data_IF_309239596253
#
_entry.id   IF_309239596253
#
_cell.length_a   1.000
_cell.length_b   1.000
_cell.length_c   1.000
_cell.angle_alpha   90.00
_cell.angle_beta   90.00
_cell.angle_gamma   90.00
#
_symmetry.space_group_name_H-M   'P 1'
#
loop_
_entity.id
_entity.type
_entity.pdbx_description
1 polymer ?
#
# COMPACT_ATOMS: atom_id res chain seq x y z
N UNK A 1 -1.37 -5.14 -2.86
CA UNK A 1 -0.91 -5.75 -1.66
C UNK A 1 -1.69 -5.01 -0.58
N UNK A 2 -1.81 -5.88 0.82
CA UNK A 2 -2.55 -5.49 2.04
C UNK A 2 -1.67 -5.79 2.84
N UNK A 3 -1.91 -4.32 3.61
CA UNK A 3 -1.60 -4.11 5.20
C UNK A 3 -1.51 -5.62 5.88
N UNK A 4 -0.60 -6.02 6.52
CA UNK A 4 -1.13 -6.56 7.69
C UNK A 4 -1.33 -8.00 7.11
N UNK A 5 -0.41 -8.26 5.77
CA UNK A 5 -0.97 -9.59 5.44
C UNK A 5 0.43 -10.68 5.60
N UNK A 6 0.45 -11.73 5.67
CA UNK A 6 1.25 -12.82 5.83
C UNK A 6 2.61 -12.70 5.34
N UNK A 7 2.96 -11.76 4.39
CA UNK A 7 4.24 -11.22 3.40
C UNK A 7 4.50 -10.07 4.30
N UNK A 8 3.54 -9.38 4.96
CA UNK A 8 4.04 -8.43 5.27
C UNK A 8 5.09 -8.85 7.17
N UNK A 9 4.02 -9.55 7.14
CA UNK A 9 4.87 -10.32 8.71
C UNK A 9 6.18 -11.14 8.68
N UNK A 10 6.21 -11.80 7.14
CA UNK A 10 7.49 -12.08 6.82
C UNK A 10 8.66 -10.96 6.81
N UNK A 11 8.24 -10.11 6.06
CA UNK A 11 9.23 -8.87 5.47
C UNK A 11 9.44 -8.11 6.83
N UNK A 12 9.01 -8.52 8.20
CA UNK A 12 9.24 -7.45 9.42
C UNK A 12 10.11 -8.39 10.17
N UNK A 13 9.95 -9.85 9.88
CA UNK A 13 10.76 -11.19 10.37
C UNK A 13 11.96 -11.01 9.91
N UNK A 14 12.05 -10.82 8.78
CA UNK A 14 13.35 -10.85 8.15
C UNK A 14 14.26 -9.61 8.28
N UNK A 15 13.69 -8.31 8.52
CA UNK A 15 14.22 -7.42 8.92
C UNK A 15 14.77 -7.54 10.35
N UNK A 16 14.15 -7.79 11.24
CA UNK A 16 14.29 -8.00 13.17
C UNK A 16 15.52 -9.04 12.86
N UNK A 17 15.56 -10.16 12.32
CA UNK A 17 17.09 -10.82 11.98
C UNK A 17 17.98 -10.27 11.35
N UNK A 18 18.10 -9.51 10.64
CA UNK A 18 19.32 -9.10 10.06
C UNK A 18 19.56 -7.61 10.42
N UNK A 19 18.86 -7.15 11.58
CA UNK A 19 18.97 -5.56 11.75
C UNK A 19 19.23 -5.56 13.74
N UNK A 20 20.95 -5.15 13.67
CA UNK A 20 21.45 -5.21 14.88
C UNK A 20 20.37 -4.64 15.85
N UNK A 21 20.48 -4.81 17.40
CA UNK A 21 19.72 -4.47 18.27
C UNK A 21 19.98 -2.91 18.67
N UNK A 22 20.65 -2.71 18.21
CA UNK A 22 21.54 -1.50 18.85
C UNK A 22 21.00 -0.16 18.08
N UNK A 23 20.71 -0.65 16.64
CA UNK A 23 19.52 0.44 15.58
C UNK A 23 18.47 0.52 15.96
N UNK A 24 17.74 -0.81 16.44
CA UNK A 24 16.23 -0.73 16.28
C UNK A 24 15.40 0.52 16.74
N UNK A 25 15.84 1.10 17.79
CA UNK A 25 15.72 2.20 18.33
C UNK A 25 15.18 2.79 17.70
N UNK A 26 16.16 3.51 16.67
CA UNK A 26 16.37 4.67 16.13
C UNK A 26 15.92 4.96 14.60
N UNK A 27 15.34 3.38 14.41
CA UNK A 27 14.65 3.10 13.00
C UNK A 27 13.09 3.03 13.33
N UNK A 28 12.04 3.72 12.10
CA UNK A 28 10.86 4.51 11.90
C UNK A 28 10.50 3.77 10.83
N UNK A 29 9.26 3.79 10.34
CA UNK A 29 8.38 3.35 9.44
C UNK A 29 7.40 3.80 8.86
N UNK A 30 6.70 4.37 8.00
CA UNK A 30 5.73 4.81 6.93
C UNK A 30 5.01 3.79 6.51
N UNK A 31 3.65 4.00 6.34
CA UNK A 31 2.78 3.53 5.77
C UNK A 31 2.31 3.74 4.63
N UNK A 32 2.87 3.72 3.81
CA UNK A 32 1.69 4.82 2.25
C UNK A 32 1.37 3.46 1.56
N UNK A 33 0.06 4.04 1.19
CA UNK A 33 -1.17 3.12 0.43
C UNK A 33 -1.02 3.44 -1.17
N UNK A 34 -1.19 2.84 -1.93
CA UNK A 34 -1.17 2.73 -3.35
C UNK A 34 -2.01 3.17 -3.49
N UNK A 35 -2.20 4.59 -4.71
CA UNK A 35 -2.69 5.27 -5.68
C UNK A 35 -2.78 5.09 -6.82
N UNK A 36 -3.80 5.11 -7.64
CA UNK A 36 -3.54 5.08 -8.59
C UNK A 36 -4.02 6.37 -9.89
N UNK A 37 -3.34 6.70 -10.68
CA UNK A 37 -3.89 7.92 -11.55
C UNK A 37 -4.73 8.12 -12.89
N UNK A 38 -5.91 7.94 -13.48
CA UNK A 38 -6.46 7.31 -14.25
C UNK A 38 -6.14 7.27 -15.46
N UNK A 39 -5.18 8.92 -16.30
CA UNK A 39 -4.53 8.71 -16.78
C UNK A 39 -3.09 7.75 -17.15
N UNK A 40 -2.88 7.38 -16.27
CA UNK A 40 -1.78 6.31 -16.01
C UNK A 40 -2.41 5.04 -16.40
N UNK A 41 -3.48 5.04 -15.34
CA UNK A 41 -4.20 3.57 -16.33
C UNK A 41 -4.89 3.57 -17.06
N UNK A 42 -4.88 4.62 -18.13
CA UNK A 42 -5.48 4.76 -19.90
C UNK A 42 -4.38 4.57 -20.94
N UNK A 43 -3.00 5.14 -19.89
CA UNK A 43 -1.59 4.33 -21.09
C UNK A 43 -0.96 3.07 -20.56
N UNK A 44 -1.36 3.09 -19.71
CA UNK A 44 -0.66 1.25 -19.12
C UNK A 44 -1.87 0.51 -19.94
N UNK A 45 -2.98 0.53 -20.31
CA UNK A 45 -4.24 -0.73 -21.00
C UNK A 45 -3.16 0.00 -22.62
N UNK A 46 -3.55 0.90 -22.86
CA UNK A 46 -2.77 1.44 -24.36
C UNK A 46 -1.45 0.77 -24.86
N UNK A 47 -0.23 0.18 -23.80
CA UNK A 47 0.75 -0.04 -23.39
C UNK A 47 0.91 -1.46 -23.23
N UNK A 48 -0.75 -2.50 -23.46
CA UNK A 48 -0.51 -3.94 -23.23
C UNK A 48 -0.13 -3.88 -21.77
N UNK A 49 -0.23 -3.59 -20.45
CA UNK A 49 0.42 -3.79 -19.49
C UNK A 49 -1.15 -4.39 -18.56
N UNK A 50 -1.88 -5.50 -19.07
CA UNK A 50 -3.54 -5.77 -18.64
C UNK A 50 -2.92 -6.34 -17.13
N UNK A 51 -2.12 -7.15 -17.27
CA UNK A 51 -2.26 -7.96 -15.82
C UNK A 51 -1.49 -7.10 -15.16
N UNK A 52 -0.54 -6.05 -15.06
CA UNK A 52 -0.43 -5.17 -14.36
C UNK A 52 -1.42 -4.51 -13.75
N UNK A 53 -2.67 -3.96 -14.33
CA UNK A 53 -2.95 -3.03 -14.28
C UNK A 53 -4.68 -3.92 -13.69
N UNK A 54 -4.93 -5.48 -14.00
CA UNK A 54 -5.85 -5.88 -12.81
C UNK A 54 -5.18 -6.09 -11.42
N UNK A 55 -3.70 -5.84 -11.42
CA UNK A 55 -3.55 -5.42 -9.93
C UNK A 55 -3.89 -4.67 -9.13
N UNK A 56 -3.63 -3.56 -9.77
CA UNK A 56 -3.60 -2.11 -9.46
C UNK A 56 -4.98 -1.49 -9.11
N UNK A 57 -5.82 -1.60 -10.26
CA UNK A 57 -6.99 -1.21 -10.86
C UNK A 57 -8.08 -1.81 -10.08
N UNK A 58 -8.64 -1.58 -9.25
CA UNK A 58 -9.43 -2.44 -8.33
C UNK A 58 -10.94 -1.66 -7.67
N UNK A 59 -11.86 -1.21 -8.84
CA UNK A 59 -12.99 -0.48 -8.47
C UNK A 59 -13.38 -0.43 -7.02
N UNK A 60 -14.00 -1.83 -7.27
CA UNK A 60 -14.67 -2.52 -6.04
C UNK A 60 -14.44 -1.92 -4.35
N UNK A 61 -12.90 -2.00 -4.40
CA UNK A 61 -12.46 -1.49 -3.50
C UNK A 61 -11.61 -0.19 -3.09
N UNK A 62 -11.97 0.65 -4.39
CA UNK A 62 -11.43 2.51 -4.43
C UNK A 62 -12.03 3.32 -4.56
N UNK A 63 -11.56 4.54 -4.28
CA UNK A 63 -12.86 5.71 -3.69
C UNK A 63 -11.96 6.60 -4.92
N UNK A 64 -12.38 7.69 -5.77
CA UNK A 64 -11.80 8.80 -6.31
C UNK A 64 -11.21 9.59 -5.16
N UNK A 65 -10.05 9.79 -5.53
CA UNK A 65 -9.22 10.93 -5.04
C UNK A 65 -8.88 12.27 -5.94
N UNK A 66 -9.55 13.14 -5.77
CA UNK A 66 -9.19 14.23 -6.64
C UNK A 66 -7.74 15.07 -6.28
N UNK A 67 -7.03 15.60 -6.66
CA UNK A 67 -5.84 16.29 -6.29
C UNK A 67 -5.89 18.10 -6.29
N UNK A 68 -5.90 18.52 -5.40
CA UNK A 68 -5.70 20.19 -5.45
C UNK A 68 -5.64 20.81 -6.71
N UNK A 69 -4.84 19.95 -7.71
CA UNK A 69 -4.15 20.75 -8.96
C UNK A 69 -5.58 19.72 -9.79
N UNK A 70 -6.54 19.02 -9.77
CA UNK A 70 -7.04 18.52 -10.78
C UNK A 70 -6.62 17.25 -11.21
N UNK A 71 -5.94 16.62 -10.72
CA UNK A 71 -5.51 15.42 -11.15
C UNK A 71 -6.69 14.28 -10.81
N UNK A 72 -7.13 13.35 -11.17
CA UNK A 72 -8.00 12.36 -10.61
C UNK A 72 -6.82 11.10 -10.45
N UNK A 73 -7.39 10.34 -9.23
CA UNK A 73 -6.45 9.23 -8.74
C UNK A 73 -7.66 8.21 -8.27
N UNK A 74 -7.80 6.76 -8.02
CA UNK A 74 -8.01 6.22 -7.15
C UNK A 74 -7.58 5.83 -5.59
N UNK A 75 -8.08 5.87 -4.61
CA UNK A 75 -7.07 5.38 -3.83
C UNK A 75 -8.16 4.44 -2.94
N UNK A 76 -7.48 3.47 -2.16
CA UNK A 76 -8.89 2.39 -0.99
C UNK A 76 -9.63 3.12 -0.05
N UNK A 77 -10.72 2.67 -0.19
CA UNK A 77 -11.93 3.71 0.57
C UNK A 77 -11.62 3.35 1.63
N UNK A 78 -12.28 4.40 2.30
CA UNK A 78 -11.48 4.68 3.67
C UNK A 78 -12.03 3.44 5.13
N UNK A 79 -13.12 2.82 4.62
CA UNK A 79 -13.45 1.70 5.51
C UNK A 79 -12.76 0.51 5.39
N UNK A 80 -11.93 0.22 3.99
CA UNK A 80 -10.80 -0.93 3.99
C UNK A 80 -9.38 -0.35 4.63
N UNK A 81 -9.58 0.90 4.24
CA UNK A 81 -7.98 1.50 4.42
C UNK A 81 -8.41 1.52 5.98
N UNK A 82 -9.05 2.04 6.72
CA UNK A 82 -8.68 1.56 8.12
C UNK A 82 -8.44 0.21 9.19
N UNK A 83 -9.02 -0.83 7.83
CA UNK A 83 -9.20 -1.83 8.11
C UNK A 83 -6.98 -2.57 8.33
N UNK A 84 -6.84 -2.07 6.91
CA UNK A 84 -5.40 -2.65 6.91
C UNK A 84 -4.24 -1.71 7.43
N UNK A 85 -4.55 -0.19 7.97
CA UNK A 85 -4.09 0.58 9.01
C UNK A 85 -3.72 -0.27 10.57
N UNK A 86 -5.03 -0.68 11.15
CA UNK A 86 -5.96 -1.45 12.24
C UNK A 86 -4.08 -2.64 11.85
N UNK A 87 -4.73 -3.50 11.32
CA UNK A 87 -3.64 -4.68 10.84
C UNK A 87 -2.15 -4.29 10.85
N UNK A 88 -2.07 -3.13 10.19
CA UNK A 88 -0.66 -2.63 10.12
C UNK A 88 0.58 -2.35 11.31
N UNK A 89 -0.94 -1.75 12.25
CA UNK A 89 -0.38 -1.23 13.52
C UNK A 89 -0.17 -2.15 14.14
N UNK A 90 -1.11 -3.13 14.80
CA UNK A 90 -0.73 -4.33 15.05
C UNK A 90 0.58 -5.29 15.24
N UNK A 91 0.40 -5.42 13.82
CA UNK A 91 1.91 -6.22 12.96
C UNK A 91 3.14 -5.37 13.40
N UNK A 92 3.35 -4.10 13.27
CA UNK A 92 4.46 -2.86 13.73
C UNK A 92 4.74 -2.77 15.36
N UNK A 93 3.85 -3.02 15.79
CA UNK A 93 3.63 -2.34 17.36
C UNK A 93 4.02 -3.96 18.52
N UNK A 94 4.00 -5.17 17.47
CA UNK A 94 4.19 -6.35 18.26
C UNK A 94 5.83 -7.07 17.43
N UNK A 95 6.33 -6.33 16.80
CA UNK A 95 7.87 -6.75 16.41
C UNK A 95 8.62 -6.08 16.60
#
# INVERSE_FOLDING_TARGET
MKAGSPEYAKLFEDLDQYINNQYKPFIKAECIFLTHNDKQHERNIASNRLESEALIWQPNIQENKVSEYGGKAVRYKAGIKSNFIQRWSVLHDTG
#
